data_IF_317809306855
#
_entry.id   IF_317809306855
#
_cell.length_a   1.000
_cell.length_b   1.000
_cell.length_c   1.000
_cell.angle_alpha   90.00
_cell.angle_beta   90.00
_cell.angle_gamma   90.00
#
_symmetry.space_group_name_H-M   'P 1'
#
loop_
_entity.id
_entity.type
_entity.pdbx_description
1 polymer ?
#
# COMPACT_ATOMS: atom_id res chain seq x y z
N UNK A 1 -12.27 -9.79 -28.24
CA UNK A 1 -12.04 -9.70 -26.78
C UNK A 1 -10.68 -9.37 -26.32
N UNK A 2 -10.53 -8.33 -25.60
CA UNK A 2 -9.52 -8.17 -25.15
C UNK A 2 -9.03 -8.31 -23.91
N UNK A 3 -7.68 -9.24 -24.37
CA UNK A 3 -7.18 -10.48 -22.69
C UNK A 3 -6.73 -9.27 -21.56
N UNK A 4 -7.66 -8.89 -20.55
CA UNK A 4 -6.48 -8.11 -20.17
C UNK A 4 -5.77 -9.02 -19.35
N UNK A 5 -4.47 -8.81 -19.44
CA UNK A 5 -3.25 -9.59 -19.37
C UNK A 5 -2.80 -9.13 -17.89
N UNK A 6 -3.39 -9.41 -16.53
CA UNK A 6 -3.10 -8.80 -15.53
C UNK A 6 -1.28 -9.09 -15.48
N UNK A 7 -0.72 -7.80 -15.37
CA UNK A 7 0.35 -7.33 -15.12
C UNK A 7 0.95 -8.02 -13.43
N UNK A 8 1.26 -9.11 -13.32
CA UNK A 8 1.72 -9.32 -11.90
C UNK A 8 3.06 -8.48 -11.41
N UNK A 9 2.62 -7.76 -10.57
CA UNK A 9 3.62 -6.85 -10.11
C UNK A 9 4.89 -7.85 -9.28
N UNK A 10 5.76 -7.38 -9.58
CA UNK A 10 7.00 -7.80 -8.56
C UNK A 10 7.20 -6.94 -7.31
N UNK A 11 7.46 -7.96 -6.16
CA UNK A 11 7.38 -7.32 -4.84
C UNK A 11 8.22 -6.08 -4.89
N UNK A 12 9.28 -5.83 -5.30
CA UNK A 12 10.25 -4.49 -5.16
C UNK A 12 9.21 -3.50 -6.16
N UNK A 13 8.39 -3.47 -7.05
CA UNK A 13 7.84 -2.67 -7.67
C UNK A 13 6.47 -2.49 -6.66
N UNK A 14 5.58 -2.86 -5.90
CA UNK A 14 4.46 -2.98 -5.00
C UNK A 14 5.95 -2.13 -3.53
N UNK A 15 6.71 -2.37 -3.42
CA UNK A 15 7.76 -1.51 -2.44
C UNK A 15 7.87 -0.08 -2.81
N UNK A 16 8.07 0.27 -4.08
CA UNK A 16 8.48 1.52 -4.62
C UNK A 16 7.11 2.39 -4.66
N UNK A 17 5.82 1.50 -5.27
CA UNK A 17 4.65 2.24 -5.21
C UNK A 17 4.29 2.67 -3.86
N UNK A 18 4.36 1.98 -2.34
CA UNK A 18 4.01 2.12 -0.62
C UNK A 18 5.23 3.21 -0.91
N UNK A 19 6.36 3.47 -0.88
CA UNK A 19 7.32 4.43 -1.01
C UNK A 19 6.95 6.20 -1.34
N UNK A 20 6.34 5.79 -2.80
CA UNK A 20 5.58 6.91 -3.23
C UNK A 20 4.45 7.53 -2.89
N UNK A 21 3.78 6.74 -1.80
CA UNK A 21 2.17 6.83 -1.77
C UNK A 21 2.55 7.41 -0.15
N UNK A 22 3.84 6.90 0.12
CA UNK A 22 3.58 7.63 1.94
C UNK A 22 4.49 8.98 1.63
N UNK A 23 5.19 9.07 0.31
CA UNK A 23 5.89 10.48 0.46
C UNK A 23 5.10 11.50 -0.13
N UNK A 24 3.88 10.93 -0.82
CA UNK A 24 2.82 11.60 -1.45
C UNK A 24 1.78 12.15 -0.22
N UNK A 25 1.50 11.61 0.99
CA UNK A 25 1.02 11.60 2.35
C UNK A 25 1.93 12.98 3.31
N UNK A 26 3.07 12.80 2.63
CA UNK A 26 3.40 13.42 3.24
C UNK A 26 3.95 15.15 3.17
N UNK A 27 3.98 15.07 1.68
CA UNK A 27 4.29 16.65 0.81
C UNK A 27 2.88 16.98 0.46
N UNK A 28 1.51 16.32 0.70
CA UNK A 28 0.18 17.02 0.47
C UNK A 28 -0.19 18.50 1.55
N UNK A 29 -0.90 19.10 0.83
CA UNK A 29 -1.20 20.86 1.00
C UNK A 29 -2.37 20.12 1.89
N UNK A 30 -3.05 19.38 1.38
CA UNK A 30 -4.48 19.32 2.00
C UNK A 30 -4.88 17.72 3.39
N UNK A 31 -4.92 18.19 3.78
CA UNK A 31 -5.97 16.87 5.08
C UNK A 31 -6.79 16.08 4.20
N UNK A 32 -7.76 16.60 3.16
CA UNK A 32 -8.53 15.29 3.03
C UNK A 32 -7.43 14.37 1.63
N UNK A 33 -6.27 15.19 0.75
CA UNK A 33 -5.92 14.21 -0.09
C UNK A 33 -4.31 13.09 0.96
N UNK A 34 -4.34 13.86 2.37
CA UNK A 34 -3.24 13.07 3.24
C UNK A 34 -3.77 11.49 3.57
N UNK A 35 -5.44 11.88 3.73
CA UNK A 35 -6.40 10.42 4.13
C UNK A 35 -6.53 9.79 3.22
N UNK A 36 -6.37 9.84 2.02
CA UNK A 36 -6.43 9.17 0.54
C UNK A 36 -5.22 8.51 0.67
N UNK A 37 -3.99 8.89 0.28
CA UNK A 37 -2.72 8.58 0.38
C UNK A 37 -2.43 7.43 1.90
N UNK A 38 -2.97 8.30 3.32
CA UNK A 38 -2.71 6.99 3.90
C UNK A 38 -3.66 5.58 3.67
N UNK A 39 -4.92 6.52 3.30
CA UNK A 39 -5.84 4.81 2.97
C UNK A 39 -5.06 3.71 2.05
N UNK A 40 -4.69 4.38 1.13
CA UNK A 40 -4.11 3.76 0.17
C UNK A 40 -2.98 2.66 0.65
N UNK A 41 -2.16 3.55 1.48
CA UNK A 41 -0.78 2.96 1.75
C UNK A 41 -1.07 1.67 2.28
N UNK A 42 -2.07 2.14 3.58
CA UNK A 42 -2.61 0.80 4.61
C UNK A 42 -3.02 -0.10 3.67
N UNK A 43 -3.37 0.06 2.68
CA UNK A 43 -4.49 -0.89 1.91
C UNK A 43 -3.15 -1.76 0.99
N UNK A 44 -2.25 -1.23 0.59
CA UNK A 44 -0.89 -1.73 0.17
C UNK A 44 -0.09 -2.50 0.88
N UNK A 45 0.39 -2.17 1.81
CA UNK A 45 0.70 -2.72 3.51
C UNK A 45 0.11 -3.97 3.31
N UNK A 46 -1.03 -4.14 3.43
CA UNK A 46 -2.09 -5.40 4.14
C UNK A 46 -1.68 -6.51 2.96
N UNK A 47 -1.39 -6.01 1.71
CA UNK A 47 -1.44 -6.97 0.83
C UNK A 47 -0.15 -7.53 0.44
N UNK A 48 1.15 -6.60 0.81
CA UNK A 48 1.81 -6.80 0.76
C UNK A 48 2.65 -7.97 2.26
N UNK A 49 2.23 -7.77 3.28
CA UNK A 49 2.42 -7.96 4.62
C UNK A 49 1.56 -8.99 5.46
N UNK A 50 0.22 -8.89 4.69
CA UNK A 50 -0.60 -9.82 5.41
C UNK A 50 -1.09 -8.94 6.60
N UNK A 51 -2.47 -9.54 7.13
CA UNK A 51 -3.15 -9.10 8.32
C UNK A 51 -1.81 -8.40 9.62
N UNK A 52 -1.18 -7.38 9.85
CA UNK A 52 -0.47 -7.31 10.63
C UNK A 52 -0.85 -7.43 12.03
N UNK A 53 -2.06 -7.42 12.48
CA UNK A 53 -3.23 -7.85 13.24
C UNK A 53 -2.49 -9.60 13.53
N UNK A 54 -2.24 -10.21 13.05
CA UNK A 54 -2.50 -11.28 13.31
C UNK A 54 -0.63 -11.90 13.65
N UNK A 55 -0.02 -11.23 12.58
CA UNK A 55 1.66 -11.37 13.12
C UNK A 55 2.08 -11.10 14.32
N UNK A 56 1.38 -9.89 15.10
CA UNK A 56 1.55 -9.21 16.49
C UNK A 56 0.88 -10.52 17.33
N UNK A 57 0.01 -11.30 17.62
CA UNK A 57 -0.79 -12.12 18.20
C UNK A 57 -0.27 -13.59 18.33
N UNK A 58 0.84 -13.60 17.38
CA UNK A 58 1.39 -15.39 17.32
C UNK A 58 2.54 -15.23 18.42
N UNK A 59 2.83 -14.22 18.83
CA UNK A 59 3.94 -13.93 20.68
C UNK A 59 3.28 -13.83 22.13
N UNK A 60 2.32 -13.88 22.09
CA UNK A 60 1.78 -13.92 23.40
C UNK A 60 1.05 -15.30 23.84
#
# INVERSE_FOLDING_TARGET
MQEHQEVVMTTTQQLVQLMQLEERARTCTNRAEARLFIADAEAAKRKLWGNSADALRTHF
#
